data_IF_591875614183
#
_entry.id   IF_591875614183
#
_cell.length_a   1.000
_cell.length_b   1.000
_cell.length_c   1.000
_cell.angle_alpha   90.00
_cell.angle_beta   90.00
_cell.angle_gamma   90.00
#
_symmetry.space_group_name_H-M   'P 1'
#
loop_
_entity.id
_entity.type
_entity.pdbx_description
1 polymer ?
#
# COMPACT_ATOMS: atom_id res chain seq x y z
N UNK A 1 0.68 67.23 -8.70
CA UNK A 1 0.72 65.97 -8.95
C UNK A 1 1.26 65.66 -8.01
N UNK A 2 0.41 65.62 -6.36
CA UNK A 2 0.86 64.99 -4.84
C UNK A 2 1.04 63.67 -5.02
N UNK A 3 2.04 62.84 -4.63
CA UNK A 3 2.33 61.17 -4.75
C UNK A 3 2.10 61.16 -2.96
N UNK A 4 0.80 60.65 -2.93
CA UNK A 4 1.02 60.43 -1.47
C UNK A 4 1.94 58.99 -1.05
N UNK A 5 2.81 59.03 0.04
CA UNK A 5 3.38 58.01 0.61
C UNK A 5 2.16 57.20 2.00
N UNK A 6 2.15 56.00 0.99
CA UNK A 6 1.51 54.80 2.15
C UNK A 6 2.35 54.51 3.38
N UNK A 7 2.85 54.80 4.20
CA UNK A 7 3.22 53.80 5.24
C UNK A 7 2.68 52.97 5.52
N UNK A 8 3.07 51.59 5.35
CA UNK A 8 2.22 50.53 5.95
C UNK A 8 3.18 50.07 6.92
N UNK A 9 2.34 49.99 8.19
CA UNK A 9 2.94 50.15 9.45
C UNK A 9 3.98 48.21 9.38
N UNK A 10 5.00 48.41 9.85
CA UNK A 10 6.46 46.44 9.51
C UNK A 10 5.18 45.98 10.49
N UNK A 11 4.35 46.23 11.33
CA UNK A 11 3.27 44.97 12.18
C UNK A 11 2.48 44.15 11.63
N UNK A 12 2.08 45.02 10.48
CA UNK A 12 0.64 44.06 9.66
C UNK A 12 1.45 43.15 8.76
N UNK A 13 2.32 43.17 8.19
CA UNK A 13 3.01 42.38 7.66
C UNK A 13 3.38 40.81 8.08
N UNK A 14 3.90 41.00 9.77
CA UNK A 14 4.27 40.09 10.37
C UNK A 14 2.76 39.32 10.83
N UNK A 15 1.80 39.49 11.21
CA UNK A 15 0.74 38.76 11.27
C UNK A 15 0.12 37.86 9.95
N UNK A 16 -0.11 38.00 8.98
CA UNK A 16 -0.16 37.68 7.29
C UNK A 16 0.69 36.24 7.08
N UNK A 17 1.93 36.40 7.58
CA UNK A 17 3.13 35.92 7.21
C UNK A 17 3.34 34.18 8.17
N UNK A 18 2.63 34.95 9.58
CA UNK A 18 2.35 33.33 10.44
C UNK A 18 0.57 32.77 10.25
N UNK A 19 -0.14 33.36 9.36
CA UNK A 19 -1.42 32.62 9.04
C UNK A 19 -0.99 31.77 8.06
N UNK A 20 0.08 31.83 6.77
CA UNK A 20 0.43 30.83 6.36
C UNK A 20 0.64 29.67 6.07
N UNK A 21 1.38 29.76 7.42
CA UNK A 21 2.33 28.48 8.13
C UNK A 21 1.40 27.29 8.52
N UNK A 22 0.38 27.53 8.56
CA UNK A 22 -0.30 26.55 9.11
C UNK A 22 -1.53 25.86 8.19
N UNK A 23 -1.35 25.75 7.10
CA UNK A 23 -1.16 24.81 6.40
C UNK A 23 -0.49 24.02 5.46
N UNK A 24 0.28 23.69 6.14
CA UNK A 24 1.52 22.58 6.01
C UNK A 24 0.25 21.85 6.05
N UNK A 25 -0.05 20.57 4.70
CA UNK A 25 -0.81 19.64 4.01
C UNK A 25 -0.41 18.92 5.11
N UNK A 26 -2.07 18.44 5.93
CA UNK A 26 -1.99 16.95 6.46
C UNK A 26 -2.79 16.52 5.45
N UNK A 27 -2.18 16.01 4.27
CA UNK A 27 -2.61 15.22 3.42
C UNK A 27 -1.63 13.92 4.24
N UNK A 28 -3.28 13.87 5.24
CA UNK A 28 -3.18 12.61 6.31
C UNK A 28 -3.02 11.19 5.89
N UNK A 29 -1.57 10.90 5.24
CA UNK A 29 -1.67 9.32 4.56
C UNK A 29 -2.33 8.24 5.73
N UNK A 30 -3.03 7.56 4.99
CA UNK A 30 -4.37 6.67 5.06
C UNK A 30 -3.15 5.66 5.69
N UNK A 31 -4.00 4.71 7.45
CA UNK A 31 -2.98 4.06 7.84
C UNK A 31 -2.52 2.96 6.83
N UNK A 32 -1.43 2.30 6.66
CA UNK A 32 -0.30 1.57 6.42
C UNK A 32 -1.04 0.55 5.99
N UNK A 33 -2.29 -0.16 6.62
CA UNK A 33 -2.89 -1.39 6.49
C UNK A 33 -3.89 -1.02 5.05
N UNK A 34 -4.44 0.17 5.48
CA UNK A 34 -5.73 0.81 4.44
C UNK A 34 -5.08 0.97 3.16
N UNK A 35 -3.64 1.16 3.22
CA UNK A 35 -2.80 1.55 2.09
C UNK A 35 -2.61 -0.06 1.41
N UNK A 36 -2.31 -1.22 2.11
CA UNK A 36 -1.99 -2.27 1.56
C UNK A 36 -3.48 -2.86 0.86
N UNK A 37 -4.41 -2.80 1.35
CA UNK A 37 -5.61 -3.52 1.70
C UNK A 37 -6.26 -3.72 0.29
N UNK A 38 -6.49 -5.11 -0.22
CA UNK A 38 -7.21 -5.55 -1.16
C UNK A 38 -6.42 -6.65 -1.76
N UNK A 39 -6.93 -6.96 -3.32
CA UNK A 39 -6.13 -7.76 -4.05
C UNK A 39 -5.35 -7.76 -5.18
N UNK A 40 -3.78 -8.16 -4.85
CA UNK A 40 -2.50 -8.14 -5.82
C UNK A 40 -2.73 -8.83 -6.59
N UNK A 41 -1.93 -9.18 -7.80
CA UNK A 41 -1.61 -10.37 -8.57
C UNK A 41 -0.10 -9.73 -8.28
N UNK A 42 0.94 -10.87 -8.29
CA UNK A 42 2.54 -10.65 -8.94
C UNK A 42 2.54 -10.60 -10.28
N UNK A 43 3.01 -9.62 -10.56
CA UNK A 43 3.58 -9.89 -12.31
C UNK A 43 4.49 -11.18 -12.74
N UNK A 44 5.44 -11.76 -11.73
CA UNK A 44 6.15 -12.34 -11.93
C UNK A 44 5.60 -13.71 -12.67
N UNK A 45 4.44 -14.35 -11.88
CA UNK A 45 3.85 -15.59 -12.00
C UNK A 45 2.66 -16.15 -12.08
N UNK A 46 1.74 -14.43 -11.43
CA UNK A 46 0.57 -14.39 -11.43
C UNK A 46 0.24 -14.59 -9.94
N UNK A 47 0.62 -15.13 -8.94
CA UNK A 47 0.43 -15.35 -7.40
C UNK A 47 -0.19 -14.47 -7.11
N UNK A 48 -1.59 -15.02 -6.35
CA UNK A 48 -2.33 -13.40 -5.87
C UNK A 48 -1.99 -13.17 -4.61
N UNK A 49 -2.33 -12.45 -3.28
CA UNK A 49 -2.48 -12.10 -2.60
C UNK A 49 -3.66 -11.19 -2.03
N UNK A 50 -4.39 -11.50 -1.02
CA UNK A 50 -5.79 -10.72 -0.43
C UNK A 50 -4.95 -9.93 0.63
N UNK A 51 -4.89 -8.81 0.54
CA UNK A 51 -4.87 -8.27 2.12
C UNK A 51 -6.02 -7.65 3.16
N UNK A 52 -6.08 -8.17 3.84
CA UNK A 52 -7.33 -7.61 4.88
C UNK A 52 -6.75 -7.02 6.17
N UNK A 53 -7.01 -5.52 6.39
CA UNK A 53 -7.24 -4.44 7.35
C UNK A 53 -8.12 -4.91 8.74
N UNK A 54 -6.94 -5.39 9.79
CA UNK A 54 -7.75 -5.14 11.01
C UNK A 54 -8.02 -4.36 11.78
N UNK A 55 -6.88 -3.34 11.81
CA UNK A 55 -6.34 -2.09 12.56
C UNK A 55 -5.35 -1.52 11.63
N UNK A 56 -4.70 0.36 12.01
CA UNK A 56 -3.83 0.58 11.38
C UNK A 56 -2.96 0.21 11.23
N UNK A 57 -2.96 -1.13 11.83
CA UNK A 57 -1.04 -1.50 11.58
C UNK A 57 -1.36 -2.93 11.45
N UNK A 58 -2.20 -4.13 11.68
CA UNK A 58 -2.03 -5.23 11.51
C UNK A 58 -3.57 -5.90 10.74
N UNK A 59 -3.13 -7.01 10.28
CA UNK A 59 -4.20 -7.28 9.22
C UNK A 59 -3.90 -8.76 8.89
N UNK A 60 -4.83 -9.45 8.13
CA UNK A 60 -4.56 -10.87 8.15
C UNK A 60 -4.35 -10.86 6.18
N UNK A 61 -3.58 -12.24 5.86
CA UNK A 61 -3.32 -12.36 4.49
C UNK A 61 -3.80 -13.67 3.81
N UNK A 62 -4.10 -13.80 2.46
CA UNK A 62 -4.22 -15.06 1.90
C UNK A 62 -3.43 -15.15 0.59
N UNK A 63 -2.46 -15.88 0.11
CA UNK A 63 -2.01 -16.10 -0.69
C UNK A 63 -2.37 -17.12 -1.27
N UNK A 64 -3.07 -17.14 -2.90
CA UNK A 64 -2.76 -18.20 -3.89
C UNK A 64 -1.59 -18.42 -4.54
N UNK A 65 -1.09 -19.33 -4.17
CA UNK A 65 -0.04 -19.47 -5.83
C UNK A 65 -0.90 -19.85 -7.02
N UNK A 66 -0.12 -19.72 -8.11
CA UNK A 66 -0.06 -19.63 -9.47
C UNK A 66 -0.02 -20.98 -10.13
N UNK A 67 0.78 -21.79 -9.35
CA UNK A 67 1.19 -22.99 -9.60
C UNK A 67 0.59 -24.57 -9.08
N UNK A 68 0.25 -25.64 -9.66
CA UNK A 68 -0.25 -26.32 -10.00
C UNK A 68 0.69 -27.85 -9.08
N UNK A 69 -0.18 -28.36 -7.78
CA UNK A 69 -1.42 -28.08 -7.01
C UNK A 69 -1.10 -27.15 -6.73
N UNK A 70 -2.48 -26.21 -6.35
CA UNK A 70 -2.70 -24.77 -5.66
C UNK A 70 -2.66 -25.12 -4.50
N UNK A 71 -1.18 -23.91 -4.14
CA UNK A 71 -0.99 -24.15 -2.68
C UNK A 71 -1.90 -22.70 -2.21
N UNK A 72 -2.71 -22.87 -1.06
CA UNK A 72 -2.78 -21.37 -0.13
C UNK A 72 -2.26 -21.12 1.15
N UNK A 73 -1.43 -20.36 1.42
CA UNK A 73 -0.97 -19.65 2.51
C UNK A 73 -1.68 -19.09 2.79
N UNK A 74 -1.82 -18.44 4.53
CA UNK A 74 -2.57 -17.93 5.24
C UNK A 74 -1.57 -17.43 6.01
N UNK A 75 -1.63 -16.28 6.65
CA UNK A 75 -1.28 -15.60 7.77
C UNK A 75 -1.29 -14.24 8.28
N UNK A 76 -1.04 -13.44 9.25
CA UNK A 76 -1.04 -12.22 9.60
C UNK A 76 0.37 -11.31 9.46
N UNK A 77 -0.42 -9.65 9.39
CA UNK A 77 0.76 -8.99 8.72
C UNK A 77 0.89 -7.40 10.07
N UNK A 78 2.08 -7.29 9.80
CA UNK A 78 1.83 -5.98 10.80
C UNK A 78 2.84 -4.64 9.52
N UNK A 79 2.62 -3.70 9.75
CA UNK A 79 2.89 -2.66 8.53
C UNK A 79 3.20 -1.45 9.20
N UNK A 80 4.10 -0.91 9.13
CA UNK A 80 4.29 1.02 9.09
C UNK A 80 4.40 1.46 7.73
N UNK A 81 4.91 2.47 7.79
CA UNK A 81 4.56 3.73 6.15
C UNK A 81 5.62 3.26 5.12
N UNK A 82 6.62 1.93 5.38
CA UNK A 82 7.27 2.15 4.23
C UNK A 82 7.82 0.51 4.55
N UNK A 83 7.35 -0.04 5.99
CA UNK A 83 7.68 -2.03 6.56
C UNK A 83 6.70 -2.67 6.59
N UNK A 84 6.64 -3.92 6.26
CA UNK A 84 5.75 -4.67 6.81
C UNK A 84 6.87 -6.00 6.99
N UNK A 85 6.23 -6.78 8.24
CA UNK A 85 6.08 -8.09 8.62
C UNK A 85 5.27 -8.62 8.31
N UNK A 86 5.53 -10.43 7.49
CA UNK A 86 4.57 -10.72 7.16
C UNK A 86 5.11 -12.06 8.79
N UNK A 87 4.05 -13.05 8.99
CA UNK A 87 3.91 -14.06 9.26
C UNK A 87 2.85 -15.40 9.26
N UNK A 88 3.28 -16.06 8.61
CA UNK A 88 2.69 -17.42 7.93
C UNK A 88 2.02 -18.19 9.09
N UNK A 89 0.42 -18.33 9.21
CA UNK A 89 0.03 -19.47 10.02
C UNK A 89 -0.29 -20.55 9.34
N UNK A 90 -0.05 -20.32 7.94
CA UNK A 90 0.28 -21.94 7.40
C UNK A 90 1.12 -22.22 6.35
N UNK A 91 1.57 -22.95 5.95
CA UNK A 91 1.95 -23.41 4.65
C UNK A 91 3.59 -23.72 4.97
N UNK A 92 4.51 -23.30 4.13
CA UNK A 92 5.87 -23.62 4.37
C UNK A 92 6.76 -22.88 5.34
N UNK A 93 6.24 -21.59 5.77
CA UNK A 93 6.92 -21.03 6.30
C UNK A 93 6.17 -20.28 7.81
N UNK A 94 5.08 -21.86 7.82
CA UNK A 94 4.28 -21.21 9.04
C UNK A 94 5.10 -21.33 10.19
N UNK A 95 5.39 -20.06 11.11
CA UNK A 95 5.38 -19.66 12.44
C UNK A 95 6.60 -18.69 12.52
N UNK A 96 6.81 -18.45 11.04
CA UNK A 96 8.22 -17.73 10.71
C UNK A 96 7.62 -16.51 10.24
N UNK A 97 8.81 -15.42 10.71
CA UNK A 97 8.28 -13.72 10.58
C UNK A 97 9.63 -13.47 9.28
N UNK A 98 8.85 -12.92 7.99
CA UNK A 98 9.66 -12.09 7.08
C UNK A 98 9.25 -10.85 6.73
N UNK A 99 10.71 -10.03 7.03
CA UNK A 99 10.44 -8.62 7.53
C UNK A 99 10.99 -7.89 5.81
N UNK A 100 10.35 -7.07 5.55
CA UNK A 100 10.56 -6.28 3.69
C UNK A 100 10.06 -4.45 3.91
N UNK A 101 11.03 -3.91 3.11
CA UNK A 101 10.36 -2.28 2.93
C UNK A 101 9.54 -2.57 1.92
N UNK A 102 8.57 -1.63 1.54
CA UNK A 102 7.70 -1.65 0.52
C UNK A 102 7.23 -0.23 0.22
N UNK A 103 6.74 -0.35 -0.98
CA UNK A 103 6.39 1.23 -2.12
C UNK A 103 5.18 1.09 -2.93
N UNK A 104 4.18 1.47 -2.56
CA UNK A 104 2.98 1.73 -3.52
C UNK A 104 2.92 3.06 -4.00
N UNK A 105 2.91 2.66 -5.60
CA UNK A 105 2.96 3.42 -6.38
C UNK A 105 1.67 3.35 -7.47
N UNK A 106 0.58 4.10 -6.70
CA UNK A 106 -0.58 4.02 -7.22
C UNK A 106 -1.40 2.60 -7.37
N UNK A 107 -1.14 1.73 -8.23
CA UNK A 107 -1.91 0.59 -8.33
C UNK A 107 -0.72 -0.47 -8.20
N UNK A 108 0.13 -0.15 -7.87
CA UNK A 108 1.64 -1.13 -8.01
C UNK A 108 2.34 -1.06 -6.63
N UNK A 109 2.30 -1.96 -6.23
CA UNK A 109 3.26 -2.11 -4.85
C UNK A 109 4.58 -3.30 -5.12
N UNK A 110 5.56 -2.96 -4.62
CA UNK A 110 6.67 -3.73 -4.74
C UNK A 110 7.36 -3.60 -3.43
N UNK A 111 7.92 -4.84 -3.26
CA UNK A 111 8.89 -4.98 -1.66
C UNK A 111 10.08 -5.33 -1.86
N UNK A 112 11.00 -5.10 -1.56
CA UNK A 112 12.37 -5.48 -0.84
C UNK A 112 12.92 -6.19 0.28
N UNK A 113 13.28 -7.37 0.26
CA UNK A 113 13.66 -8.27 1.81
C UNK A 113 14.59 -7.33 2.46
N UNK A 114 14.02 -7.17 3.45
CA UNK A 114 14.92 -7.21 4.79
C UNK A 114 15.47 -7.96 5.24
N UNK A 115 14.91 -8.84 5.75
CA UNK A 115 14.84 -9.86 6.67
C UNK A 115 14.32 -10.87 6.45
N UNK A 116 14.49 -12.19 5.93
CA UNK A 116 13.69 -13.16 6.20
C UNK A 116 14.19 -14.55 5.28
N UNK A 117 14.21 -15.69 6.49
CA UNK A 117 15.16 -17.03 6.33
C UNK A 117 14.31 -17.85 5.76
N UNK A 118 12.73 -17.39 5.33
CA UNK A 118 12.08 -18.64 4.98
C UNK A 118 12.46 -18.05 3.05
N UNK A 119 13.08 -19.05 2.52
CA UNK A 119 13.24 -18.98 0.97
C UNK A 119 11.93 -18.71 0.48
N UNK A 120 11.18 -19.72 0.38
CA UNK A 120 9.68 -19.33 -0.40
C UNK A 120 8.86 -18.51 -0.21
N UNK A 121 9.04 -18.08 0.67
CA UNK A 121 8.35 -16.19 1.28
C UNK A 121 8.89 -15.90 0.18
N UNK A 122 10.40 -15.31 0.62
CA UNK A 122 10.78 -14.34 -0.09
C UNK A 122 11.16 -14.46 -1.46
N UNK A 123 10.79 -15.50 -2.54
CA UNK A 123 10.66 -15.52 -3.68
C UNK A 123 9.42 -14.88 -4.11
N UNK A 124 8.31 -15.62 -3.06
CA UNK A 124 7.25 -15.03 -4.07
C UNK A 124 7.14 -13.16 -3.54
N UNK A 125 7.37 -13.02 -2.24
CA UNK A 125 7.26 -11.39 -2.23
C UNK A 125 7.94 -10.61 -2.86
N UNK A 126 9.01 -11.08 -3.27
CA UNK A 126 10.36 -10.45 -3.92
C UNK A 126 10.26 -10.80 -5.47
N UNK A 127 9.41 -11.45 -5.76
CA UNK A 127 10.24 -12.09 -7.18
C UNK A 127 9.55 -11.01 -8.44
N UNK A 128 8.44 -10.33 -7.82
CA UNK A 128 8.24 -9.33 -8.90
C UNK A 128 7.11 -7.84 -8.27
N UNK A 129 6.85 -7.10 -9.72
CA UNK A 129 6.05 -6.27 -8.87
C UNK A 129 4.53 -6.89 -8.56
N UNK A 130 3.71 -6.05 -7.77
CA UNK A 130 2.66 -6.84 -7.28
C UNK A 130 1.29 -5.30 -8.09
N UNK A 131 0.56 -6.28 -8.52
CA UNK A 131 -0.31 -4.97 -9.11
C UNK A 131 -1.68 -5.28 -8.71
N UNK A 132 -2.50 -4.32 -8.33
CA UNK A 132 -3.95 -4.25 -7.85
C UNK A 132 -4.82 -4.89 -8.64
N UNK A 133 -5.52 -5.77 -8.12
CA UNK A 133 -6.87 -6.02 -9.29
C UNK A 133 -7.92 -5.72 -8.89
N UNK A 134 -8.43 -4.61 -10.10
CA UNK A 134 -9.88 -4.26 -9.69
C UNK A 134 -11.26 -5.24 -10.11
N UNK A 135 -11.79 -5.77 -9.27
CA UNK A 135 -12.99 -6.78 -9.76
C UNK A 135 -13.57 -5.79 -11.26
N UNK A 136 -13.75 -6.41 -12.69
CA UNK A 136 -14.13 -6.02 -13.69
C UNK A 136 -15.38 -5.25 -13.55
N UNK A 137 -16.59 -4.71 -13.38
CA UNK A 137 -17.97 -4.35 -12.89
C UNK A 137 -18.66 -5.30 -13.93
N UNK A 138 -19.27 -6.60 -13.44
CA UNK A 138 -20.11 -7.37 -14.47
C UNK A 138 -21.27 -6.85 -15.27
N UNK A 139 -21.73 -5.82 -14.99
CA UNK A 139 -22.40 -5.17 -16.07
C UNK A 139 -22.33 -4.49 -17.14
N UNK A 140 -21.04 -4.27 -17.27
CA UNK A 140 -20.36 -3.35 -18.59
C UNK A 140 -20.05 -4.29 -19.61
N UNK A 141 -19.85 -5.87 -19.91
CA UNK A 141 -20.00 -7.13 -20.51
C UNK A 141 -21.18 -7.84 -20.66
N UNK A 142 -22.34 -7.44 -20.60
CA UNK A 142 -23.46 -7.98 -20.74
C UNK A 142 -24.06 -7.23 -21.91
N UNK A 143 -23.86 -6.14 -22.45
CA UNK A 143 -24.45 -5.63 -23.00
C UNK A 143 -23.65 -5.32 -24.77
N UNK A 144 -22.59 -6.14 -24.43
CA UNK A 144 -21.47 -6.21 -25.82
C UNK A 144 -21.74 -7.32 -27.16
N UNK A 145 -23.00 -8.05 -26.19
CA UNK A 145 -23.59 -9.59 -26.75
C UNK A 145 -25.18 -9.67 -27.55
N UNK A 146 -25.37 -8.14 -27.63
CA UNK A 146 -26.28 -7.91 -28.52
C UNK A 146 -26.29 -7.09 -29.27
N UNK A 147 -25.42 -7.34 -30.72
CA UNK A 147 -25.62 -6.58 -31.94
C UNK A 147 -25.19 -7.45 -33.08
#
# INVERSE_FOLDING_TARGET
MRLARYHVPMRTLLLIASALSLTACHSQLQPPTERLAGTWSSTYDGTVIQMMPEDDTHGAYVVRAADEPMQLIAGSYTATETHIVFTDETGPCEGTAGRYEFAILSTSMQFDRLDDDCTGRNDIVTGGAWVRVFAADPETDADSDRR
#
